data_IF_745423526956
#
_entry.id   IF_745423526956
#
_cell.length_a   1.000
_cell.length_b   1.000
_cell.length_c   1.000
_cell.angle_alpha   90.00
_cell.angle_beta   90.00
_cell.angle_gamma   90.00
#
_symmetry.space_group_name_H-M   'P 1'
#
loop_
_entity.id
_entity.type
_entity.pdbx_description
1 polymer ?
#
# COMPACT_ATOMS: atom_id res chain seq x y z
N UNK A 1 0.59 1.41 -19.67
CA UNK A 1 1.40 0.79 -18.76
C UNK A 1 1.29 -0.32 -18.42
N UNK A 2 2.16 -1.11 -18.20
CA UNK A 2 2.68 -2.49 -17.53
C UNK A 2 2.86 -2.31 -16.06
N UNK A 3 2.61 -3.09 -14.85
CA UNK A 3 2.61 -3.42 -13.46
C UNK A 3 3.55 -2.66 -13.38
N UNK A 4 5.13 -3.65 -13.97
CA UNK A 4 6.47 -3.01 -13.74
C UNK A 4 6.85 -1.31 -14.22
N UNK A 5 6.21 -0.95 -15.59
CA UNK A 5 6.31 0.66 -15.82
C UNK A 5 5.90 1.25 -14.29
N UNK A 6 4.67 1.03 -14.17
CA UNK A 6 4.06 1.41 -12.84
C UNK A 6 4.97 1.77 -11.51
N UNK A 7 5.40 0.42 -11.49
CA UNK A 7 5.91 0.68 -9.97
C UNK A 7 7.33 1.07 -10.35
N UNK A 8 8.08 0.87 -11.74
CA UNK A 8 9.45 2.17 -11.50
C UNK A 8 9.18 3.46 -11.90
N UNK A 9 8.22 3.82 -12.57
CA UNK A 9 7.69 5.54 -12.63
C UNK A 9 6.90 5.93 -11.74
N UNK A 10 6.51 5.51 -11.04
CA UNK A 10 4.92 5.76 -10.13
C UNK A 10 5.31 5.59 -8.88
N UNK A 11 5.23 4.28 -8.65
CA UNK A 11 5.57 3.40 -7.00
C UNK A 11 6.76 4.24 -5.97
N UNK A 12 8.07 3.89 -7.20
CA UNK A 12 9.04 3.57 -6.72
C UNK A 12 9.80 5.22 -6.19
N UNK A 13 8.85 6.07 -6.97
CA UNK A 13 9.31 7.71 -6.68
C UNK A 13 8.56 8.06 -5.56
N UNK A 14 7.43 7.84 -5.42
CA UNK A 14 6.97 7.76 -4.40
C UNK A 14 7.12 7.44 -3.37
N UNK A 15 7.49 6.42 -3.37
CA UNK A 15 8.25 5.80 -2.01
C UNK A 15 9.63 6.19 -1.52
N UNK A 16 9.91 6.96 -2.39
CA UNK A 16 11.67 7.71 -2.64
C UNK A 16 11.54 8.99 -1.87
N UNK A 17 10.17 9.84 -2.03
CA UNK A 17 9.92 10.78 -1.68
C UNK A 17 9.22 10.92 -0.35
N UNK A 18 8.53 9.74 0.35
CA UNK A 18 8.02 9.54 1.26
C UNK A 18 9.42 9.16 2.33
N UNK A 19 10.28 8.26 2.09
CA UNK A 19 11.51 8.08 2.78
C UNK A 19 12.09 9.19 3.17
N UNK A 20 12.04 10.37 2.11
CA UNK A 20 13.20 11.55 2.15
C UNK A 20 11.70 12.48 2.87
N UNK A 21 10.90 12.64 3.26
CA UNK A 21 10.22 13.33 3.80
C UNK A 21 9.11 12.78 4.78
N UNK A 22 9.41 11.88 5.51
CA UNK A 22 8.65 10.72 6.13
C UNK A 22 7.66 11.54 7.00
N UNK A 23 8.08 12.96 7.15
CA UNK A 23 6.49 13.47 8.06
C UNK A 23 5.50 14.18 7.59
N UNK A 24 5.55 14.57 5.90
CA UNK A 24 5.05 15.21 5.26
C UNK A 24 3.53 14.06 4.88
N UNK A 25 2.72 14.18 5.09
CA UNK A 25 1.25 13.70 4.74
C UNK A 25 0.96 14.05 3.23
N UNK A 26 1.62 14.14 2.85
CA UNK A 26 1.22 14.31 1.04
C UNK A 26 2.20 13.20 0.17
N UNK A 27 3.36 13.45 0.52
CA UNK A 27 4.00 12.30 0.17
C UNK A 27 3.49 10.75 0.55
N UNK A 28 3.47 10.55 2.17
CA UNK A 28 2.54 9.48 2.96
C UNK A 28 1.22 9.39 1.17
N UNK A 29 0.58 10.27 1.43
CA UNK A 29 -0.98 10.01 0.41
C UNK A 29 -0.82 9.26 -1.20
N UNK A 30 0.79 10.04 -1.56
CA UNK A 30 0.80 10.07 -2.90
C UNK A 30 1.57 8.56 -2.81
N UNK A 31 2.28 8.18 -1.93
CA UNK A 31 2.59 6.67 -1.93
C UNK A 31 1.45 5.45 -1.49
N UNK A 32 0.58 6.08 -0.91
CA UNK A 32 -0.49 4.96 -0.63
C UNK A 32 -0.96 4.86 -1.66
N UNK A 33 -1.80 5.83 -2.34
CA UNK A 33 -2.63 5.69 -3.59
C UNK A 33 -1.31 5.27 -4.85
N UNK A 34 -0.16 5.83 -5.05
CA UNK A 34 0.49 4.82 -5.48
C UNK A 34 0.13 3.01 -5.58
N UNK A 35 0.84 2.57 -4.65
CA UNK A 35 1.17 1.34 -4.36
C UNK A 35 -0.32 0.55 -4.24
N UNK A 36 -1.56 1.12 -3.46
CA UNK A 36 -2.67 0.43 -4.31
C UNK A 36 -3.17 0.57 -5.12
N UNK A 37 -3.24 1.62 -6.53
CA UNK A 37 -3.13 1.37 -7.60
C UNK A 37 -2.28 0.60 -8.24
N UNK A 38 -1.24 -0.17 -8.02
CA UNK A 38 -0.07 -1.16 -8.47
C UNK A 38 -1.32 -2.40 -8.53
N UNK A 39 -1.74 -2.93 -7.87
CA UNK A 39 -2.70 -3.84 -7.49
C UNK A 39 -3.48 -3.95 -8.52
N UNK A 40 -4.00 -2.39 -9.15
CA UNK A 40 -5.48 -2.70 -10.35
C UNK A 40 -4.45 -2.75 -11.59
N UNK A 41 -2.91 -2.38 -11.44
CA UNK A 41 -1.90 -2.92 -13.00
C UNK A 41 -1.55 -4.33 -12.84
N UNK A 42 -1.46 -5.05 -11.35
CA UNK A 42 -1.26 -6.29 -11.53
C UNK A 42 -2.86 -6.96 -11.98
N UNK A 43 -4.27 -6.56 -11.79
CA UNK A 43 -5.17 -6.90 -11.89
C UNK A 43 -5.26 -7.03 -13.96
N UNK A 44 -5.25 -6.04 -14.50
CA UNK A 44 -5.22 -5.41 -15.74
C UNK A 44 -4.60 -6.30 -16.61
N UNK A 45 -3.60 -6.67 -16.02
CA UNK A 45 -2.20 -7.57 -17.15
C UNK A 45 -3.33 -8.89 -16.78
N UNK A 46 -3.08 -9.66 -15.85
CA UNK A 46 -3.47 -10.79 -15.51
C UNK A 46 -5.09 -11.29 -16.53
N UNK A 47 -5.80 -9.70 -16.63
CA UNK A 47 -6.91 -10.31 -17.48
C UNK A 47 -6.17 -10.84 -18.73
N UNK A 48 -5.24 -10.12 -19.29
CA UNK A 48 -4.96 -10.27 -21.18
C UNK A 48 -3.53 -11.49 -20.53
N UNK A 49 -2.35 -11.54 -19.62
CA UNK A 49 -1.99 -12.47 -19.76
C UNK A 49 -1.66 -13.81 -19.05
N UNK A 50 -2.78 -13.87 -17.43
CA UNK A 50 -2.98 -14.87 -16.69
C UNK A 50 -4.39 -14.91 -16.39
N UNK A 51 -5.46 -15.12 -17.16
CA UNK A 51 -6.29 -14.95 -16.75
C UNK A 51 -7.55 -15.93 -15.69
N UNK A 52 -6.50 -17.06 -15.61
CA UNK A 52 -6.63 -18.39 -14.52
C UNK A 52 -6.51 -17.73 -13.28
N UNK A 53 -5.72 -16.68 -12.80
CA UNK A 53 -4.93 -15.96 -11.82
C UNK A 53 -6.20 -15.07 -11.03
N UNK A 54 -7.08 -14.47 -11.69
CA UNK A 54 -8.16 -14.08 -11.53
C UNK A 54 -9.31 -14.32 -11.54
N UNK A 55 -9.33 -15.73 -11.72
CA UNK A 55 -10.73 -16.84 -11.85
C UNK A 55 -11.76 -16.39 -10.08
N UNK A 56 -12.95 -15.80 -10.40
CA UNK A 56 -13.79 -15.73 -9.03
C UNK A 56 -13.44 -13.73 -8.89
N UNK A 57 -12.57 -13.65 -9.20
CA UNK A 57 -12.28 -11.56 -9.06
C UNK A 57 -12.81 -11.25 -10.42
N UNK A 58 -14.32 -10.62 -10.00
CA UNK A 58 -15.14 -9.76 -11.27
C UNK A 58 -14.51 -8.84 -11.99
N UNK A 59 -13.96 -7.80 -10.63
CA UNK A 59 -13.48 -6.47 -11.14
C UNK A 59 -12.11 -6.42 -10.49
N UNK A 60 -11.47 -5.29 -10.37
CA UNK A 60 -10.15 -5.01 -9.84
C UNK A 60 -10.41 -4.73 -8.58
N UNK A 61 -11.72 -4.08 -8.28
CA UNK A 61 -12.17 -4.38 -6.40
C UNK A 61 -12.11 -6.00 -5.65
N UNK A 62 -12.80 -6.87 -6.30
CA UNK A 62 -12.70 -8.56 -5.95
C UNK A 62 -11.41 -8.73 -5.90
N UNK A 63 -10.58 -8.43 -6.96
CA UNK A 63 -8.79 -8.84 -6.83
C UNK A 63 -8.72 -8.42 -5.78
N UNK A 64 -8.47 -6.78 -5.40
CA UNK A 64 -7.87 -6.46 -4.20
C UNK A 64 -8.23 -6.74 -2.76
N UNK A 65 -9.40 -6.99 -3.15
CA UNK A 65 -10.39 -7.78 -1.93
C UNK A 65 -9.27 -9.17 -1.55
N UNK A 66 -9.30 -10.21 -2.74
CA UNK A 66 -8.13 -11.23 -2.34
C UNK A 66 -7.19 -11.48 -1.72
N UNK A 67 -6.81 -10.07 -2.85
CA UNK A 67 -5.03 -9.68 -2.02
C UNK A 67 -4.90 -9.16 -0.33
N UNK A 68 -6.00 -8.50 -0.04
CA UNK A 68 -6.29 -7.55 1.42
C UNK A 68 -6.32 -9.07 2.16
N UNK A 69 -7.16 -10.05 1.67
CA UNK A 69 -7.59 -11.22 2.28
C UNK A 69 -6.03 -12.37 2.81
N UNK A 70 -5.08 -11.91 1.75
CA UNK A 70 -4.02 -12.75 2.00
C UNK A 70 -2.88 -12.13 2.63
N UNK A 71 -2.81 -10.76 3.04
CA UNK A 71 -1.77 -9.68 3.46
C UNK A 71 -2.19 -8.87 4.14
N UNK A 72 -2.43 -8.59 5.41
CA UNK A 72 -3.32 -7.47 6.35
C UNK A 72 -1.90 -5.95 6.04
N UNK A 73 -0.39 -6.27 6.16
CA UNK A 73 -0.03 -4.68 5.66
C UNK A 73 -0.83 -4.14 4.15
N UNK A 74 -0.88 -5.05 2.86
CA UNK A 74 -1.78 -4.25 1.95
C UNK A 74 -3.05 -4.22 2.13
N UNK A 75 -3.77 -4.76 3.15
CA UNK A 75 -5.30 -4.59 3.25
C UNK A 75 -5.06 -2.99 4.37
N UNK A 76 -4.04 -2.82 5.15
CA UNK A 76 -4.19 -1.35 5.42
C UNK A 76 -3.97 -0.66 4.39
N UNK A 77 -2.89 -0.96 3.19
CA UNK A 77 -2.74 0.02 2.43
C UNK A 77 -4.10 0.80 1.51
N UNK A 78 -5.17 -0.73 1.72
CA UNK A 78 -6.23 -0.63 0.55
C UNK A 78 -6.76 0.14 1.36
N UNK A 79 -7.30 -0.09 2.60
CA UNK A 79 -8.53 0.79 3.43
C UNK A 79 -7.82 1.93 3.77
N UNK A 80 -6.58 2.60 3.71
CA UNK A 80 -5.81 3.90 3.78
C UNK A 80 -6.17 4.70 2.38
N UNK A 81 -5.78 4.21 1.25
CA UNK A 81 -6.35 4.18 -0.14
C UNK A 81 -7.81 4.90 -0.34
N UNK A 82 -9.25 4.14 0.43
CA UNK A 82 -10.35 4.44 0.46
C UNK A 82 -10.69 5.36 0.81
N UNK A 83 -9.68 5.39 2.39
CA UNK A 83 -10.50 6.53 3.41
C UNK A 83 -10.01 7.95 2.65
N UNK A 84 -8.85 8.04 2.07
CA UNK A 84 -8.70 9.12 1.28
C UNK A 84 -9.45 9.57 -0.13
N UNK A 85 -9.81 8.65 -0.46
CA UNK A 85 -11.07 8.78 -1.52
C UNK A 85 -12.57 9.10 -1.14
N UNK A 86 -12.82 8.70 -0.42
CA UNK A 86 -14.20 8.51 -0.01
C UNK A 86 -14.54 9.41 1.52
N UNK A 87 -13.11 9.87 1.63
CA UNK A 87 -13.37 10.41 3.28
C UNK A 87 -13.32 9.81 4.43
N UNK A 88 -14.54 8.61 4.39
CA UNK A 88 -15.01 7.84 4.93
C UNK A 88 -15.80 6.61 4.54
N UNK A 89 -15.43 5.22 5.33
CA UNK A 89 -15.95 4.28 5.07
C UNK A 89 -16.98 3.44 6.47
N UNK A 90 -18.14 3.69 5.36
CA UNK A 90 -19.58 3.25 5.81
C UNK A 90 -19.79 1.39 5.54
N UNK A 91 -19.03 0.83 5.05
CA UNK A 91 -19.40 -0.62 4.14
C UNK A 91 -18.19 -1.28 4.73
N UNK A 92 -18.37 -2.91 4.72
CA UNK A 92 -17.36 -3.93 4.72
C UNK A 92 -16.96 -3.92 6.32
N UNK A 93 -15.84 -4.11 6.91
CA UNK A 93 -15.13 -4.25 7.71
C UNK A 93 -13.34 -3.58 7.41
N UNK A 94 -13.36 -2.77 7.31
CA UNK A 94 -12.04 -1.84 7.24
C UNK A 94 -11.30 -1.43 8.33
N UNK A 95 -9.80 -1.35 8.56
CA UNK A 95 -9.21 -1.55 9.76
C UNK A 95 -9.24 -0.17 10.06
N UNK A 96 -9.61 0.97 9.55
CA UNK A 96 -9.81 2.59 9.64
C UNK A 96 -11.17 3.03 8.97
N UNK A 97 -11.57 4.02 9.73
CA UNK A 97 -13.07 4.45 9.06
C UNK A 97 -12.82 5.88 8.11
N UNK A 98 -11.65 6.34 8.79
CA UNK A 98 -11.54 7.79 8.09
C UNK A 98 -9.93 8.32 8.04
N UNK A 99 -9.78 9.20 6.94
CA UNK A 99 -8.72 9.89 6.67
C UNK A 99 -8.00 10.94 7.58
N UNK A 100 -8.92 11.40 9.03
CA UNK A 100 -8.29 11.71 9.76
C UNK A 100 -7.49 10.63 10.74
N UNK A 101 -7.55 9.27 10.38
CA UNK A 101 -6.61 8.53 11.54
C UNK A 101 -5.51 8.38 10.84
N UNK A 102 -4.77 8.90 9.83
CA UNK A 102 -4.18 9.06 9.26
C UNK A 102 -3.42 10.40 9.66
N UNK A 103 -2.07 10.79 10.58
CA UNK A 103 -1.66 12.09 10.77
C UNK A 103 -0.01 11.60 11.03
N UNK A 104 0.75 12.88 11.02
CA UNK A 104 1.66 13.48 11.11
C UNK A 104 2.09 13.56 12.70
N UNK A 105 2.71 12.77 13.11
CA UNK A 105 3.05 12.96 14.93
C UNK A 105 4.29 12.61 14.66
N UNK A 106 4.53 12.70 15.77
CA UNK A 106 6.41 11.93 16.80
C UNK A 106 4.81 11.40 17.54
N UNK A 107 6.19 10.03 17.76
CA UNK A 107 5.47 8.52 18.46
C UNK A 107 6.26 8.66 19.98
N UNK A 108 5.72 8.76 21.26
CA UNK A 108 6.46 8.56 22.21
C UNK A 108 7.03 6.47 22.56
N UNK A 109 7.35 6.40 23.08
CA UNK A 109 8.38 4.99 23.28
C UNK A 109 7.23 4.13 23.24
N UNK A 110 7.34 3.14 23.02
CA UNK A 110 6.52 1.97 22.68
C UNK A 110 5.32 2.06 22.10
N UNK A 111 5.03 2.91 21.25
CA UNK A 111 3.96 3.32 20.70
C UNK A 111 3.79 2.48 19.17
N UNK A 112 5.11 2.90 18.77
CA UNK A 112 5.31 2.03 17.31
C UNK A 112 5.56 0.28 17.79
N UNK A 113 4.99 -0.42 16.53
CA UNK A 113 4.89 -2.08 16.58
C UNK A 113 6.74 -1.74 16.14
N UNK A 114 7.64 -2.96 16.54
CA UNK A 114 8.85 -3.11 16.63
C UNK A 114 9.50 -3.55 14.99
N UNK A 115 10.21 -2.50 14.96
CA UNK A 115 10.63 -2.38 13.59
C UNK A 115 9.84 -1.65 12.92
N UNK A 116 9.17 -0.86 13.17
CA UNK A 116 8.49 0.54 12.29
C UNK A 116 9.00 1.60 12.27
N UNK A 117 9.25 1.86 13.50
CA UNK A 117 9.63 3.54 13.81
C UNK A 117 11.65 3.66 13.85
N UNK A 118 11.53 4.79 13.16
CA UNK A 118 12.98 5.64 12.99
C UNK A 118 13.53 5.71 14.14
N UNK A 119 14.89 5.64 14.47
CA UNK A 119 15.59 5.57 16.05
C UNK A 119 15.00 7.47 16.41
N UNK A 120 15.37 7.78 17.36
CA UNK A 120 15.27 9.37 18.14
C UNK A 120 13.64 9.64 17.69
N UNK A 121 12.59 8.41 17.60
CA UNK A 121 10.86 9.37 17.55
C UNK A 121 10.51 10.66 16.21
N UNK A 122 11.48 10.77 15.70
CA UNK A 122 11.18 11.68 14.32
C UNK A 122 9.75 11.75 14.17
N UNK A 123 9.17 12.79 13.89
CA UNK A 123 7.84 12.84 13.38
C UNK A 123 7.57 11.83 11.80
N UNK A 124 6.75 11.15 11.95
CA UNK A 124 6.59 10.34 10.97
C UNK A 124 4.69 10.60 10.83
N UNK A 125 5.00 9.93 9.54
CA UNK A 125 3.39 9.39 9.34
C UNK A 125 3.16 8.40 9.45
N UNK A 126 1.81 8.11 10.22
CA UNK A 126 0.99 6.75 10.79
C UNK A 126 -0.19 6.88 10.66
N UNK A 127 -0.90 5.73 10.72
CA UNK A 127 -1.85 5.19 10.82
C UNK A 127 -2.49 4.86 12.34
N UNK A 128 -3.84 4.91 12.47
CA UNK A 128 -4.30 4.29 13.70
C UNK A 128 -5.64 3.86 13.48
N UNK A 129 -5.51 2.70 14.10
CA UNK A 129 -6.49 1.59 13.57
C UNK A 129 -7.76 1.52 14.52
N UNK A 130 -9.21 0.98 14.14
CA UNK A 130 -9.98 0.93 15.13
C UNK A 130 -9.60 0.62 16.43
N UNK A 131 -8.77 -0.91 16.59
CA UNK A 131 -8.01 -1.81 17.39
C UNK A 131 -7.57 -1.19 18.06
N UNK A 132 -7.01 0.61 18.13
CA UNK A 132 -6.07 1.01 18.35
C UNK A 132 -4.59 1.19 18.57
N UNK A 133 -4.62 0.16 17.10
CA UNK A 133 -3.12 -0.22 16.15
C UNK A 133 -2.64 1.17 16.17
N UNK A 134 -1.28 1.46 16.39
CA UNK A 134 -0.52 2.68 15.53
C UNK A 134 0.72 2.24 14.83
N UNK A 135 0.48 2.41 13.24
CA UNK A 135 1.55 1.81 12.36
C UNK A 135 1.73 2.77 11.05
N UNK A 136 3.36 2.44 11.42
CA UNK A 136 4.08 3.55 10.40
C UNK A 136 3.97 3.62 8.89
N UNK A 137 3.24 4.35 8.40
CA UNK A 137 3.19 4.25 7.08
C UNK A 137 3.99 3.57 6.02
N UNK A 138 5.23 4.68 6.49
CA UNK A 138 6.46 3.69 5.44
C UNK A 138 6.66 2.61 5.51
N UNK A 139 6.41 2.00 6.69
CA UNK A 139 6.69 0.63 7.35
C UNK A 139 5.76 -0.12 5.88
N UNK A 140 4.60 -0.38 6.50
CA UNK A 140 3.59 -0.53 5.77
C UNK A 140 3.68 -0.50 4.30
N UNK A 141 3.92 0.37 3.81
CA UNK A 141 3.91 0.44 2.89
C UNK A 141 5.09 -0.35 1.91
N UNK A 142 6.24 -0.63 2.51
CA UNK A 142 6.85 -1.22 1.89
C UNK A 142 7.37 -2.48 2.15
N UNK A 143 5.89 -3.25 3.16
CA UNK A 143 5.93 -4.65 3.56
C UNK A 143 4.50 -4.77 2.25
N UNK A 144 3.88 -3.94 2.36
CA UNK A 144 2.80 -4.16 1.15
C UNK A 144 3.22 -4.19 -0.66
N UNK A 145 4.46 -3.82 -0.51
CA UNK A 145 4.82 -3.66 -1.94
C UNK A 145 6.03 -4.55 -2.02
N UNK A 146 6.61 -5.10 -0.96
CA UNK A 146 7.19 -6.50 -1.13
C UNK A 146 5.77 -7.66 -1.56
N UNK A 147 5.02 -7.69 -1.37
CA UNK A 147 4.09 -8.42 -0.94
C UNK A 147 3.64 -8.62 -2.54
N UNK A 148 3.36 -7.48 -3.25
CA UNK A 148 2.90 -7.22 -4.35
C UNK A 148 3.72 -7.72 -5.62
N UNK A 149 5.28 -7.16 -5.30
CA UNK A 149 6.37 -7.73 -6.15
C UNK A 149 6.70 -9.43 -6.26
N UNK A 150 5.95 -9.93 -4.69
CA UNK A 150 6.19 -11.18 -5.13
C UNK A 150 4.50 -11.71 -6.15
N UNK A 151 3.26 -11.14 -5.64
CA UNK A 151 2.67 -12.03 -6.90
C UNK A 151 2.70 -11.34 -7.95
N UNK A 152 3.81 -9.94 -8.68
CA UNK A 152 3.82 -9.69 -9.79
C UNK A 152 4.42 -11.12 -10.24
N UNK A 153 5.54 -11.42 -9.66
CA UNK A 153 6.41 -12.83 -10.14
C UNK A 153 5.51 -14.05 -10.09
N UNK A 154 4.95 -14.17 -9.01
CA UNK A 154 4.02 -15.52 -9.08
C UNK A 154 3.22 -15.12 -10.33
N UNK A 155 2.69 -14.08 -11.10
CA UNK A 155 2.05 -14.01 -12.33
C UNK A 155 2.55 -14.21 -13.33
N UNK A 156 4.06 -14.08 -13.43
CA UNK A 156 5.19 -13.88 -14.80
C UNK A 156 5.05 -12.54 -15.02
N UNK A 157 4.90 -11.45 -14.07
CA UNK A 157 5.53 -10.15 -14.43
C UNK A 157 7.22 -10.36 -14.14
N UNK A 158 8.38 -10.57 -14.91
CA UNK A 158 9.36 -10.41 -14.54
C UNK A 158 10.14 -8.74 -14.45
N UNK A 159 10.84 -8.67 -13.95
CA UNK A 159 11.55 -7.11 -14.46
C UNK A 159 12.19 -6.97 -15.72
N UNK A 160 12.30 -6.20 -16.30
CA UNK A 160 12.99 -5.51 -17.20
C UNK A 160 14.38 -5.92 -17.26
N UNK A 161 14.30 -7.20 -18.26
CA UNK A 161 15.69 -7.50 -18.60
C UNK A 161 16.83 -6.33 -19.26
N UNK A 162 17.20 -5.57 -18.50
CA UNK A 162 18.05 -4.61 -18.95
C UNK A 162 19.05 -5.04 -19.97
N UNK A 163 18.50 -5.02 -21.42
CA UNK A 163 19.48 -5.38 -22.72
C UNK A 163 21.09 -3.95 -22.38
N UNK A 164 21.91 -4.83 -21.73
CA UNK A 164 22.96 -3.98 -21.81
C UNK A 164 23.69 -3.41 -22.98
#
# INVERSE_FOLDING_TARGET
MSPREHLELIVSPNLRELREGYGDIRHAFNAIAAVDALAGHIWRWCRDHAPQEIVGAKNDIGFKQRLAEANADFALVRDMAKAQKHVHLDHGAPALKGADQIEARRMGWGQARWGEGRWGSPQQVVVETDLGEVRVVEAVLGRALMFLECEMERVGITPSTSTG
#
